data_IF_622684044322
#
_entry.id   IF_622684044322
#
_cell.length_a   1.000
_cell.length_b   1.000
_cell.length_c   1.000
_cell.angle_alpha   90.00
_cell.angle_beta   90.00
_cell.angle_gamma   90.00
#
_symmetry.space_group_name_H-M   'P 1'
#
loop_
_entity.id
_entity.type
_entity.pdbx_description
1 polymer ?
#
# COMPACT_ATOMS: atom_id res chain seq x y z
N UNK A 1 16.60 -3.84 12.82
CA UNK A 1 15.87 -3.76 10.89
C UNK A 1 15.35 -2.68 11.19
N UNK A 2 15.70 -1.85 10.13
CA UNK A 2 14.96 -0.33 9.76
C UNK A 2 13.68 -0.88 9.08
N UNK A 3 12.73 -0.18 9.45
CA UNK A 3 11.38 -0.63 8.96
C UNK A 3 11.67 0.25 7.26
N UNK A 4 11.65 -0.58 6.50
CA UNK A 4 11.31 0.61 5.34
C UNK A 4 10.76 1.63 5.59
N UNK A 5 10.79 2.30 4.62
CA UNK A 5 10.46 3.64 4.43
C UNK A 5 9.12 3.79 3.34
N UNK A 6 8.15 4.37 4.08
CA UNK A 6 7.05 4.26 3.15
C UNK A 6 7.32 4.28 1.59
N UNK A 7 8.18 5.03 1.22
CA UNK A 7 8.29 5.27 0.17
C UNK A 7 9.13 4.17 -1.21
N UNK A 8 9.97 3.44 -0.12
CA UNK A 8 10.39 2.01 -0.80
C UNK A 8 9.54 0.63 -0.89
N UNK A 9 8.25 1.22 -0.17
CA UNK A 9 7.14 0.28 0.24
C UNK A 9 6.38 0.45 -1.30
N UNK A 10 5.73 1.92 -1.41
CA UNK A 10 5.32 2.16 -2.69
C UNK A 10 6.36 1.65 -3.51
N UNK A 11 7.38 2.08 -4.08
CA UNK A 11 8.54 1.80 -5.22
C UNK A 11 8.25 0.41 -4.89
N UNK A 12 8.54 -0.57 -4.23
CA UNK A 12 8.64 -1.96 -4.50
C UNK A 12 7.15 -2.56 -4.90
N UNK A 13 5.95 -2.18 -4.57
CA UNK A 13 4.59 -2.47 -5.35
C UNK A 13 4.36 -1.96 -6.41
N UNK A 14 4.54 -0.71 -6.51
CA UNK A 14 4.44 0.19 -8.18
C UNK A 14 5.58 -0.40 -8.92
N UNK A 15 6.47 -1.37 -8.66
CA UNK A 15 7.06 -2.37 -9.78
C UNK A 15 7.01 -3.55 -9.45
N UNK A 16 6.26 -4.14 -8.69
CA UNK A 16 5.32 -5.69 -8.75
C UNK A 16 4.03 -5.27 -9.37
N UNK A 17 3.58 -4.53 -9.33
CA UNK A 17 2.45 -4.37 -9.93
C UNK A 17 2.36 -3.57 -11.29
N UNK A 18 3.63 -3.40 -11.54
CA UNK A 18 3.64 -2.52 -12.97
C UNK A 18 2.84 -1.15 -13.31
N UNK A 19 2.34 -0.58 -11.61
CA UNK A 19 1.27 0.47 -11.89
C UNK A 19 1.86 1.82 -11.31
N UNK A 20 1.61 2.97 -11.76
CA UNK A 20 2.19 4.17 -11.20
C UNK A 20 2.51 4.71 -10.40
N UNK A 21 3.79 4.73 -9.42
CA UNK A 21 3.92 5.38 -8.08
C UNK A 21 3.36 6.66 -7.42
N UNK A 22 2.79 6.95 -8.61
CA UNK A 22 1.60 8.14 -8.19
C UNK A 22 -0.04 7.51 -7.98
N UNK A 23 -0.30 6.31 -8.83
CA UNK A 23 -1.54 5.88 -8.00
C UNK A 23 -1.46 4.91 -6.73
N UNK A 24 -0.21 4.38 -6.97
CA UNK A 24 -0.14 3.29 -5.76
C UNK A 24 0.01 4.23 -4.16
N UNK A 25 1.16 5.42 -3.82
CA UNK A 25 1.21 6.50 -3.28
C UNK A 25 -0.62 6.87 -2.92
N UNK A 26 -1.23 7.40 -3.58
CA UNK A 26 -2.49 7.60 -3.71
C UNK A 26 -3.10 6.81 -2.55
N UNK A 27 -3.40 5.46 -3.10
CA UNK A 27 -3.99 4.44 -3.13
C UNK A 27 -3.52 3.67 -1.22
N UNK A 28 -2.20 3.92 -1.16
CA UNK A 28 -1.11 3.84 0.45
C UNK A 28 -2.07 5.09 1.25
N UNK A 29 -1.99 6.27 0.73
CA UNK A 29 -2.46 7.42 1.23
C UNK A 29 -3.81 7.11 2.11
N UNK A 30 -4.45 7.03 1.38
CA UNK A 30 -6.10 6.75 1.37
C UNK A 30 -6.53 5.30 2.40
N UNK A 31 -6.06 4.75 2.14
CA UNK A 31 -6.01 3.23 3.43
C UNK A 31 -5.07 3.47 4.39
N UNK A 32 -3.71 4.30 4.16
CA UNK A 32 -3.66 4.67 5.45
C UNK A 32 -4.43 6.08 6.28
N UNK A 33 -5.52 6.32 5.97
CA UNK A 33 -6.29 7.44 5.97
C UNK A 33 -6.93 6.51 7.34
N UNK A 34 -7.86 6.22 6.64
CA UNK A 34 -8.89 4.74 6.98
C UNK A 34 -8.42 3.86 8.30
N UNK A 35 -7.40 3.02 7.90
CA UNK A 35 -6.75 2.58 9.05
C UNK A 35 -6.11 2.93 10.26
N UNK A 36 -5.60 4.35 10.20
CA UNK A 36 -5.04 5.31 10.92
C UNK A 36 -6.36 6.05 11.83
N UNK A 37 -7.66 6.09 11.66
CA UNK A 37 -8.83 6.10 11.94
C UNK A 37 -8.98 5.50 12.65
N UNK A 38 -8.82 5.23 14.54
CA UNK A 38 -9.20 4.78 15.46
C UNK A 38 -8.12 3.59 15.53
N UNK A 39 -6.45 3.56 14.78
CA UNK A 39 -5.68 2.69 15.29
C UNK A 39 -4.92 3.21 16.63
N UNK A 40 -4.62 2.50 17.57
CA UNK A 40 -3.96 3.01 18.66
C UNK A 40 -2.40 2.99 18.28
N UNK A 41 -1.82 1.98 17.33
CA UNK A 41 -0.51 0.94 17.37
C UNK A 41 -0.31 1.74 15.80
N UNK A 42 0.66 2.66 15.00
CA UNK A 42 0.70 2.91 13.60
C UNK A 42 2.03 2.10 13.34
N UNK A 43 2.90 1.32 14.27
CA UNK A 43 3.94 0.43 13.30
C UNK A 43 3.41 -0.59 12.74
N UNK A 44 2.20 -0.73 13.09
CA UNK A 44 1.64 -2.35 12.17
C UNK A 44 0.86 -2.02 11.02
N UNK A 45 0.29 -0.96 11.15
CA UNK A 45 -0.34 -0.05 9.74
C UNK A 45 0.33 -0.30 8.32
N UNK A 46 1.85 0.04 8.58
CA UNK A 46 2.38 0.10 7.36
C UNK A 46 2.72 -0.96 6.74
N UNK A 47 2.54 -2.57 7.62
CA UNK A 47 2.23 -4.12 7.04
C UNK A 47 0.64 -4.21 6.29
N UNK A 48 -0.13 -3.20 6.94
CA UNK A 48 -1.27 -4.16 7.04
C UNK A 48 -2.22 -3.01 5.62
N UNK A 49 -1.56 -1.81 5.16
CA UNK A 49 -1.34 -0.93 4.29
C UNK A 49 -0.85 -1.83 2.94
N UNK A 50 0.36 -1.92 3.53
CA UNK A 50 0.80 -2.52 2.29
C UNK A 50 0.11 -3.57 1.40
N UNK A 51 -0.10 -4.44 2.59
CA UNK A 51 -1.29 -5.84 2.31
C UNK A 51 -2.22 -5.70 1.38
N UNK A 52 -3.05 -4.88 1.99
CA UNK A 52 -4.07 -4.23 1.86
C UNK A 52 -4.04 -3.31 0.11
N UNK A 53 -2.78 -2.98 -0.27
CA UNK A 53 -2.92 -2.14 -1.64
C UNK A 53 -2.32 -3.13 -2.59
N UNK A 54 -1.80 -4.20 -2.25
CA UNK A 54 -1.01 -5.37 -3.07
C UNK A 54 -2.04 -5.87 -3.17
N UNK A 55 -3.22 -6.97 -2.49
CA UNK A 55 -4.19 -7.13 -2.72
C UNK A 55 -5.04 -6.57 -4.07
N UNK A 56 -5.26 -5.36 -3.71
CA UNK A 56 -6.42 -4.25 -4.07
C UNK A 56 -5.84 -3.96 -5.93
N UNK A 57 -4.65 -3.90 -5.61
CA UNK A 57 -3.59 -3.96 -7.45
C UNK A 57 -3.84 -5.19 -8.00
N UNK A 58 -3.82 -6.08 -7.39
CA UNK A 58 -3.99 -7.45 -7.71
C UNK A 58 -4.99 -8.02 -8.63
N UNK A 59 -6.38 -7.64 -7.42
CA UNK A 59 -7.59 -7.89 -7.81
C UNK A 59 -7.78 -7.26 -9.04
N UNK A 60 -7.66 -5.46 -9.18
CA UNK A 60 -7.97 -4.79 -10.19
C UNK A 60 -7.12 -5.56 -11.66
N UNK A 61 -5.96 -6.20 -11.75
CA UNK A 61 -5.48 -6.43 -12.93
C UNK A 61 -5.61 -8.11 -12.80
N UNK A 62 -6.47 -8.84 -12.08
CA UNK A 62 -7.48 -10.45 -12.61
C UNK A 62 -8.86 -9.50 -12.87
N UNK A 63 -9.25 -8.99 -12.69
CA UNK A 63 -10.35 -8.52 -13.01
C UNK A 63 -10.73 -7.72 -14.54
N UNK A 64 -9.52 -7.05 -14.76
CA UNK A 64 -9.32 -6.87 -16.34
C UNK A 64 -8.67 -7.98 -17.40
N UNK A 65 -9.27 -9.27 -16.76
CA UNK A 65 -9.18 -10.60 -17.95
C UNK A 65 -10.65 -11.24 -18.10
#
# INVERSE_FOLDING_TARGET
MKQPSVAEVVKAIAAETQMPMETVAKMYEETWAEYSEGARIKDYLTVLVTRRVRENLRNMRTSAH
#
